data_IF_958849592575
#
_entry.id   IF_958849592575
#
_cell.length_a   1.000
_cell.length_b   1.000
_cell.length_c   1.000
_cell.angle_alpha   90.00
_cell.angle_beta   90.00
_cell.angle_gamma   90.00
#
_symmetry.space_group_name_H-M   'P 1'
#
loop_
_entity.id
_entity.type
_entity.pdbx_description
1 polymer ?
#
# COMPACT_ATOMS: atom_id res chain seq x y z
N UNK A 1 8.11 -17.91 -9.55
CA UNK A 1 7.78 -16.39 -8.90
C UNK A 1 7.37 -16.76 -7.24
N UNK A 2 7.66 -17.81 -6.76
CA UNK A 2 7.01 -17.90 -5.17
C UNK A 2 8.03 -17.49 -4.15
N UNK A 3 9.25 -17.63 -4.86
CA UNK A 3 10.63 -17.34 -4.04
C UNK A 3 10.61 -15.98 -3.56
N UNK A 4 10.40 -14.97 -5.07
CA UNK A 4 10.89 -13.55 -5.48
C UNK A 4 9.65 -12.68 -4.38
N UNK A 5 7.95 -13.67 -4.68
CA UNK A 5 7.25 -13.29 -3.37
C UNK A 5 7.34 -12.84 -2.21
N UNK A 6 7.36 -14.44 -1.59
CA UNK A 6 8.11 -14.65 -0.19
C UNK A 6 8.95 -13.76 0.24
N UNK A 7 9.75 -13.86 -0.26
CA UNK A 7 11.13 -13.20 0.07
C UNK A 7 11.64 -11.48 -0.21
N UNK A 8 11.31 -11.20 -0.98
CA UNK A 8 12.23 -9.84 -2.08
C UNK A 8 10.71 -8.80 -1.52
N UNK A 9 9.65 -9.36 -2.84
CA UNK A 9 8.87 -8.53 -2.22
C UNK A 9 7.80 -8.38 -1.27
N UNK A 10 7.28 -9.61 -0.09
CA UNK A 10 7.34 -9.34 0.96
C UNK A 10 8.29 -7.96 2.26
N UNK A 11 9.39 -7.81 2.15
CA UNK A 11 10.33 -6.76 2.15
C UNK A 11 10.07 -5.24 1.66
N UNK A 12 9.87 -5.54 0.51
CA UNK A 12 9.66 -4.24 -0.39
C UNK A 12 8.41 -3.61 0.15
N UNK A 13 7.63 -4.58 -0.03
CA UNK A 13 5.82 -3.95 0.22
C UNK A 13 5.27 -3.33 1.45
N UNK A 14 6.26 -3.93 2.71
CA UNK A 14 5.89 -4.00 4.33
C UNK A 14 6.62 -2.41 4.65
N UNK A 15 7.50 -1.95 3.58
CA UNK A 15 8.22 -0.80 4.16
C UNK A 15 7.79 0.55 3.40
N UNK A 16 6.59 0.33 2.26
CA UNK A 16 6.31 1.62 1.36
C UNK A 16 5.63 2.48 2.07
N UNK A 17 4.98 2.63 3.36
CA UNK A 17 4.37 3.89 3.60
C UNK A 17 5.70 4.58 4.56
N UNK A 18 6.30 4.14 4.58
CA UNK A 18 7.93 4.50 5.09
C UNK A 18 8.43 4.87 4.52
N UNK A 19 9.69 4.32 3.68
CA UNK A 19 10.56 4.64 2.69
C UNK A 19 10.09 5.04 1.91
N UNK A 20 8.78 5.50 1.25
CA UNK A 20 8.52 5.99 0.16
C UNK A 20 8.62 7.08 -0.09
N UNK A 21 9.29 8.10 1.09
CA UNK A 21 9.36 9.85 1.53
C UNK A 21 10.93 9.72 1.30
N UNK A 22 12.03 8.32 0.96
CA UNK A 22 13.15 8.25 0.93
C UNK A 22 13.19 9.28 -1.18
N UNK A 23 14.65 9.66 -0.61
CA UNK A 23 15.18 9.99 -1.87
C UNK A 23 15.01 9.47 -3.18
N UNK A 24 15.09 10.43 -4.25
CA UNK A 24 15.01 9.29 -5.40
C UNK A 24 16.15 8.35 -5.46
N UNK A 25 17.45 9.00 -5.49
CA UNK A 25 18.59 7.78 -5.73
C UNK A 25 18.58 6.54 -4.84
N UNK A 26 17.57 6.40 -3.29
CA UNK A 26 17.54 5.59 -2.34
C UNK A 26 16.87 4.85 -3.22
N UNK A 27 15.50 5.42 -3.76
CA UNK A 27 14.35 4.41 -4.46
C UNK A 27 14.62 3.64 -5.37
N UNK A 28 15.72 4.46 -6.59
CA UNK A 28 16.43 3.49 -7.84
C UNK A 28 17.06 2.27 -6.98
N UNK A 29 17.97 2.69 -6.09
CA UNK A 29 18.49 0.96 -5.58
C UNK A 29 17.53 0.21 -5.32
N UNK A 30 16.30 0.17 -5.05
CA UNK A 30 15.62 -0.83 -4.41
C UNK A 30 15.09 -1.56 -5.92
N UNK A 31 14.93 -0.41 -6.96
CA UNK A 31 14.21 -1.04 -8.39
C UNK A 31 15.71 -2.12 -9.11
N UNK A 32 17.14 -2.10 -8.40
CA UNK A 32 17.57 -3.01 -8.98
C UNK A 32 17.44 -4.39 -8.37
N UNK A 33 17.48 -3.78 -7.05
CA UNK A 33 17.12 -5.22 -6.09
C UNK A 33 15.95 -6.04 -6.89
N UNK A 34 14.48 -5.41 -7.36
CA UNK A 34 13.79 -6.65 -7.50
C UNK A 34 14.02 -6.40 -8.59
N UNK A 35 14.83 -6.13 -9.92
CA UNK A 35 14.64 -6.41 -11.29
C UNK A 35 15.93 -7.75 -10.87
N UNK A 36 17.08 -7.93 -10.21
CA UNK A 36 17.98 -9.18 -10.22
C UNK A 36 16.98 -9.61 -9.18
N UNK A 37 16.15 -9.78 -8.59
CA UNK A 37 15.15 -10.53 -7.85
C UNK A 37 14.45 -11.24 -8.81
N UNK A 38 13.78 -10.43 -9.55
CA UNK A 38 12.77 -11.06 -11.08
C UNK A 38 14.07 -12.14 -11.14
N UNK A 39 15.06 -11.60 -12.04
CA UNK A 39 15.64 -12.24 -13.05
C UNK A 39 15.72 -13.83 -12.60
N UNK A 40 16.24 -14.05 -11.00
CA UNK A 40 16.65 -15.05 -10.37
C UNK A 40 15.60 -15.68 -9.92
N UNK A 41 14.23 -15.33 -10.18
CA UNK A 41 13.16 -16.18 -9.88
C UNK A 41 12.62 -16.48 -11.54
N UNK A 42 12.86 -15.98 -12.20
CA UNK A 42 12.15 -16.75 -13.96
C UNK A 42 13.30 -17.19 -14.28
N UNK A 43 15.21 -17.52 -13.95
CA UNK A 43 16.09 -17.58 -15.13
C UNK A 43 16.63 -16.39 -15.91
N UNK A 44 15.66 -15.34 -15.79
CA UNK A 44 16.05 -14.78 -17.20
C UNK A 44 17.35 -13.81 -17.02
N UNK A 45 18.03 -13.65 -18.46
CA UNK A 45 19.68 -13.54 -18.77
C UNK A 45 19.71 -12.09 -17.69
N UNK A 46 20.74 -11.76 -17.34
CA UNK A 46 21.44 -10.71 -16.94
C UNK A 46 21.10 -9.32 -17.76
N UNK A 47 21.11 -9.53 -18.81
CA UNK A 47 20.82 -8.35 -20.31
C UNK A 47 19.24 -8.60 -20.22
N UNK A 48 18.46 -9.27 -19.98
CA UNK A 48 16.74 -9.32 -20.57
C UNK A 48 16.65 -7.72 -20.40
N UNK A 49 15.92 -7.12 -21.53
CA UNK A 49 15.65 -5.84 -20.95
C UNK A 49 14.39 -5.57 -20.07
N UNK A 50 13.97 -5.02 -19.50
CA UNK A 50 12.94 -4.61 -18.40
C UNK A 50 11.55 -4.53 -18.66
N UNK A 51 11.25 -4.36 -19.64
CA UNK A 51 9.79 -4.34 -20.08
C UNK A 51 9.70 -6.26 -20.04
N UNK A 52 10.22 -6.74 -20.94
CA UNK A 52 10.41 -8.24 -20.78
C UNK A 52 10.16 -8.78 -19.93
N UNK A 53 11.03 -8.25 -18.74
CA UNK A 53 11.22 -9.17 -17.41
C UNK A 53 9.62 -8.91 -17.00
N UNK A 54 9.14 -7.88 -16.99
CA UNK A 54 7.94 -7.45 -16.23
C UNK A 54 6.91 -8.72 -16.70
N UNK A 55 6.41 -8.20 -18.12
CA UNK A 55 6.03 -9.36 -19.08
C UNK A 55 6.41 -11.35 -18.42
N UNK A 56 7.28 -11.21 -18.59
CA UNK A 56 7.67 -12.40 -18.44
C UNK A 56 7.39 -13.09 -16.83
N UNK A 57 7.90 -12.52 -16.09
CA UNK A 57 7.06 -12.50 -13.99
C UNK A 57 5.64 -12.43 -13.62
N UNK A 58 5.12 -11.32 -15.06
CA UNK A 58 3.66 -11.10 -14.39
C UNK A 58 3.87 -10.42 -13.11
N UNK A 59 4.88 -9.43 -12.68
CA UNK A 59 4.84 -8.37 -11.96
C UNK A 59 4.66 -7.00 -12.64
N UNK A 60 3.81 -5.87 -11.91
CA UNK A 60 4.10 -4.60 -12.06
C UNK A 60 5.76 -4.07 -11.71
N UNK A 61 5.96 -2.36 -12.54
CA UNK A 61 7.01 -1.81 -12.03
C UNK A 61 6.98 -1.61 -10.09
N UNK A 62 8.04 -1.76 -9.93
CA UNK A 62 7.94 -1.57 -8.38
C UNK A 62 7.32 0.02 -8.11
N UNK A 63 7.42 0.96 -8.98
CA UNK A 63 6.65 2.18 -8.55
C UNK A 63 5.17 2.08 -8.46
N UNK A 64 4.91 1.54 -9.48
CA UNK A 64 3.50 1.37 -9.59
C UNK A 64 3.04 0.61 -8.60
N UNK A 65 3.57 -0.24 -8.01
CA UNK A 65 3.82 -1.20 -6.48
C UNK A 65 3.43 -0.58 -5.43
N UNK A 66 4.37 0.50 -5.43
CA UNK A 66 4.68 1.74 -4.10
C UNK A 66 2.93 2.72 -4.49
N UNK A 67 3.00 2.99 -5.43
CA UNK A 67 1.36 3.94 -5.39
C UNK A 67 0.53 3.14 -5.13
N UNK A 68 0.27 1.61 -5.45
CA UNK A 68 -1.15 1.12 -4.94
C UNK A 68 -0.93 0.87 -3.53
N UNK A 69 0.00 0.34 -3.08
CA UNK A 69 0.03 -0.08 -1.58
C UNK A 69 0.11 1.37 -0.81
N UNK A 70 0.57 2.49 -1.02
CA UNK A 70 0.68 4.02 -0.53
C UNK A 70 -0.69 4.15 -0.67
N UNK A 71 -1.58 4.27 -1.17
CA UNK A 71 -3.21 4.68 -1.72
C UNK A 71 -3.90 3.12 -0.49
N UNK A 72 -3.51 2.18 -0.35
CA UNK A 72 -4.32 1.13 0.02
C UNK A 72 -4.00 1.27 1.27
N UNK A 73 -2.62 1.95 2.09
CA UNK A 73 -2.76 2.27 3.14
C UNK A 73 -3.26 3.57 3.81
N UNK A 74 -3.64 4.50 2.51
CA UNK A 74 -4.32 6.30 3.08
C UNK A 74 -5.73 6.11 3.44
N UNK A 75 -6.21 4.94 2.46
CA UNK A 75 -7.52 4.87 2.78
C UNK A 75 -7.55 3.91 3.93
N UNK A 76 -6.91 2.75 4.08
CA UNK A 76 -6.81 2.38 5.65
C UNK A 76 -7.43 3.20 6.91
N UNK A 77 -6.29 3.91 6.80
CA UNK A 77 -5.92 5.29 7.44
C UNK A 77 -7.29 6.44 7.44
N UNK A 78 -8.05 6.42 6.74
CA UNK A 78 -8.89 7.27 5.93
C UNK A 78 -10.22 7.06 6.83
N UNK A 79 -10.44 5.47 6.97
CA UNK A 79 -11.78 4.60 7.22
C UNK A 79 -11.42 4.29 9.18
N UNK A 80 -10.38 4.78 9.38
CA UNK A 80 -9.86 4.25 10.90
C UNK A 80 -9.78 5.80 11.78
N UNK A 81 -11.06 6.73 12.25
CA UNK A 81 -10.56 8.23 13.07
C UNK A 81 -10.15 8.26 14.13
N UNK A 82 -9.98 6.64 14.93
CA UNK A 82 -9.17 6.62 15.79
C UNK A 82 -7.52 6.27 15.62
N UNK A 83 -7.05 6.34 14.23
CA UNK A 83 -5.57 6.04 13.98
C UNK A 83 -4.70 7.32 14.33
N UNK A 84 -3.45 7.29 15.14
CA UNK A 84 -2.93 8.22 15.20
C UNK A 84 -1.92 9.08 14.14
N UNK A 85 -2.05 8.61 13.26
CA UNK A 85 -1.86 9.49 12.17
C UNK A 85 -3.30 10.11 11.11
N UNK A 86 -4.22 9.80 11.67
CA UNK A 86 -5.54 10.22 11.02
C UNK A 86 -5.44 11.65 10.72
N UNK A 87 -5.25 12.51 11.39
CA UNK A 87 -5.09 13.82 11.41
C UNK A 87 -4.55 14.54 10.60
N UNK A 88 -3.47 13.79 10.82
CA UNK A 88 -1.75 14.53 10.19
C UNK A 88 -2.09 13.98 8.49
N UNK A 89 -2.37 12.91 8.00
CA UNK A 89 -2.31 12.21 6.85
C UNK A 89 -3.54 13.16 6.13
N UNK A 90 -4.91 13.88 6.58
CA UNK A 90 -5.66 13.79 5.49
C UNK A 90 -6.00 15.33 5.76
N UNK A 91 -5.43 16.31 6.86
CA UNK A 91 -4.51 17.54 6.69
C UNK A 91 -3.54 17.65 7.19
N UNK A 92 -3.02 18.24 5.78
CA UNK A 92 -1.73 18.02 5.74
C UNK A 92 -1.05 19.68 5.58
N UNK A 93 -0.86 20.03 6.75
CA UNK A 93 -0.41 21.35 7.14
C UNK A 93 0.52 22.23 6.43
N UNK A 94 1.67 21.65 5.94
CA UNK A 94 3.17 22.43 5.18
C UNK A 94 2.99 22.61 3.51
N UNK A 95 1.51 22.43 3.25
CA UNK A 95 1.27 22.77 2.10
C UNK A 95 1.86 23.48 1.25
N UNK A 96 2.11 24.97 1.76
CA UNK A 96 3.29 26.51 1.38
C UNK A 96 4.32 25.84 1.09
N UNK A 97 5.15 25.07 2.51
CA UNK A 97 6.98 24.90 2.54
C UNK A 97 7.04 24.09 1.28
N UNK A 98 5.87 23.22 0.75
CA UNK A 98 6.89 22.10 -0.04
C UNK A 98 6.43 22.91 -1.31
N UNK A 99 5.47 23.43 -1.82
CA UNK A 99 5.63 24.55 -2.74
C UNK A 99 6.43 25.51 -2.94
N UNK A 100 7.11 26.03 -2.11
CA UNK A 100 8.76 26.78 -1.61
C UNK A 100 9.70 26.32 -1.65
N UNK A 101 9.29 24.75 -1.67
CA UNK A 101 10.94 24.18 -1.62
C UNK A 101 10.91 23.24 -2.12
N UNK A 102 11.22 22.82 -3.84
CA UNK A 102 10.80 21.20 -4.24
C UNK A 102 12.14 20.58 -4.03
N UNK A 103 13.13 20.66 -3.35
CA UNK A 103 14.09 20.26 -2.89
C UNK A 103 13.45 18.89 -1.87
N UNK A 104 12.46 19.50 -0.33
CA UNK A 104 11.99 18.50 0.47
C UNK A 104 11.15 17.45 -0.24
N UNK A 105 11.03 16.33 0.52
CA UNK A 105 10.25 15.84 -0.03
C UNK A 105 9.16 15.66 1.05
N UNK A 106 8.39 16.01 0.05
CA UNK A 106 6.86 16.01 0.21
C UNK A 106 6.15 14.86 1.60
N UNK A 107 5.28 15.26 2.89
CA UNK A 107 4.93 14.14 3.71
C UNK A 107 3.78 13.29 2.72
N UNK A 108 3.32 12.12 3.72
CA UNK A 108 2.82 11.37 3.16
C UNK A 108 1.51 11.76 2.72
N UNK A 109 0.60 12.62 3.52
CA UNK A 109 -0.98 13.22 2.70
C UNK A 109 -0.79 13.73 1.48
N UNK A 110 0.43 14.27 1.21
CA UNK A 110 0.87 15.68 -0.37
C UNK A 110 0.75 14.26 -1.02
N UNK A 111 1.81 13.51 -0.99
CA UNK A 111 2.25 12.50 -1.63
C UNK A 111 0.80 11.62 -2.39
N UNK A 112 -0.02 11.24 -1.23
CA UNK A 112 -1.49 10.52 -1.57
C UNK A 112 -1.69 11.23 -3.14
N UNK A 113 -1.94 12.72 -2.76
CA UNK A 113 -2.88 13.78 -3.41
C UNK A 113 -2.19 14.39 -4.65
N UNK A 114 -0.51 14.08 -4.78
CA UNK A 114 0.35 13.83 -6.21
C UNK A 114 -0.42 12.31 -7.06
N UNK A 115 0.00 11.45 -6.49
CA UNK A 115 -0.48 10.12 -6.71
C UNK A 115 -2.25 10.53 -7.44
N UNK A 116 -3.20 10.64 -6.32
CA UNK A 116 -4.27 10.69 -7.00
C UNK A 116 -4.61 11.45 -8.04
N UNK A 117 -3.79 12.77 -8.43
CA UNK A 117 -3.68 13.60 -9.35
C UNK A 117 -3.15 12.72 -10.95
N UNK A 118 -1.44 12.02 -10.40
CA UNK A 118 -1.20 11.40 -11.39
C UNK A 118 -2.04 10.73 -12.46
N UNK A 119 -2.91 9.70 -11.76
CA UNK A 119 -4.21 8.79 -12.27
C UNK A 119 -5.40 9.51 -12.32
N UNK A 120 -6.00 10.32 -11.93
CA UNK A 120 -7.11 11.01 -12.21
C UNK A 120 -8.11 10.14 -11.65
N UNK A 121 -7.72 9.62 -9.97
CA UNK A 121 -8.40 9.02 -9.27
C UNK A 121 -9.27 10.57 -8.29
N UNK A 122 -10.92 10.54 -8.60
CA UNK A 122 -11.35 11.25 -7.54
C UNK A 122 -11.38 10.72 -6.04
N UNK A 123 -11.02 11.59 -5.14
CA UNK A 123 -10.86 11.21 -3.86
C UNK A 123 -12.74 10.65 -3.43
N UNK A 124 -12.70 9.49 -2.71
CA UNK A 124 -14.79 8.83 -2.40
C UNK A 124 -14.43 8.61 -0.85
N UNK A 125 -15.71 8.50 -0.21
CA UNK A 125 -16.11 8.58 0.65
C UNK A 125 -16.20 7.27 1.22
N UNK A 126 -15.43 7.23 2.64
CA UNK A 126 -14.65 5.66 2.77
C UNK A 126 -15.84 5.50 4.21
N UNK A 127 -16.13 4.20 3.85
CA UNK A 127 -17.19 3.69 4.91
C UNK A 127 -16.30 3.63 6.39
N UNK A 128 -16.48 3.61 7.45
CA UNK A 128 -15.60 3.90 8.71
C UNK A 128 -15.84 2.37 8.82
N UNK A 129 -14.36 1.76 9.57
CA UNK A 129 -14.68 0.24 9.93
C UNK A 129 -15.23 0.06 10.88
N UNK A 130 -15.86 -0.55 10.89
CA UNK A 130 -16.79 -1.35 12.43
C UNK A 130 -16.12 -1.79 12.29
N UNK A 131 -15.47 -2.17 13.61
CA UNK A 131 -14.82 -3.58 14.30
C UNK A 131 -15.49 -4.11 14.29
N UNK A 132 -15.50 -5.32 13.23
CA UNK A 132 -16.42 -6.80 13.81
C UNK A 132 -15.56 -7.51 15.13
N UNK A 133 -16.43 -8.14 16.04
CA UNK A 133 -16.15 -8.43 17.11
C UNK A 133 -15.21 -9.60 16.91
N UNK A 134 -14.17 -9.72 17.76
CA UNK A 134 -13.03 -10.79 16.92
C UNK A 134 -13.45 -12.33 17.69
N UNK A 135 -12.92 -13.30 15.93
CA UNK A 135 -13.73 -14.38 16.09
C UNK A 135 -13.61 -14.97 17.67
N UNK A 136 -12.89 -15.16 18.66
CA UNK A 136 -12.68 -15.74 19.78
C UNK A 136 -13.79 -14.91 20.63
N UNK A 137 -14.18 -14.05 20.84
CA UNK A 137 -15.54 -13.34 20.95
C UNK A 137 -16.57 -13.73 20.80
N UNK A 138 -17.33 -14.39 21.83
CA UNK A 138 -18.90 -15.21 21.16
C UNK A 138 -19.66 -14.13 20.98
N UNK A 139 -19.78 -14.45 19.84
CA UNK A 139 -21.05 -13.45 19.48
C UNK A 139 -22.55 -14.43 20.25
N UNK A 140 -23.10 -13.66 21.07
CA UNK A 140 -24.48 -13.73 21.33
C UNK A 140 -25.49 -13.99 20.37
N UNK A 141 -25.44 -15.43 19.81
CA UNK A 141 -26.32 -15.43 18.81
C UNK A 141 -27.74 -15.89 19.93
N UNK A 142 -29.04 -15.52 20.00
CA UNK A 142 -30.10 -15.87 20.22
C UNK A 142 -30.18 -16.99 19.39
N UNK A 143 -30.28 -18.00 20.24
CA UNK A 143 -31.42 -19.23 19.27
C UNK A 143 -32.36 -19.63 19.57
N UNK A 144 -33.35 -18.81 18.58
CA UNK A 144 -34.20 -19.04 18.77
C UNK A 144 -34.68 -20.72 18.46
N UNK A 145 -34.92 -21.86 19.79
CA UNK A 145 -35.01 -22.89 19.82
C UNK A 145 -36.59 -23.45 19.30
N UNK A 146 -36.58 -23.58 17.99
CA UNK A 146 -38.12 -23.90 17.16
C UNK A 146 -38.99 -25.41 18.25
N UNK A 147 -37.42 -26.15 19.15
CA UNK A 147 -38.10 -27.07 19.43
C UNK A 147 -38.83 -27.47 20.90
N UNK A 148 -38.85 -26.33 21.41
CA UNK A 148 -39.74 -25.95 22.28
C UNK A 148 -41.24 -26.04 22.41
N UNK A 149 -41.74 -25.88 21.38
CA UNK A 149 -42.76 -26.48 21.14
C UNK A 149 -43.50 -27.58 20.87
N UNK A 150 -42.32 -28.56 20.65
CA UNK A 150 -42.97 -30.18 20.29
C UNK A 150 -42.85 -30.83 21.49
N UNK A 151 -43.13 -30.84 22.73
CA UNK A 151 -43.14 -31.43 23.90
C UNK A 151 -44.69 -31.14 24.94
#
# INVERSE_FOLDING_TARGET
MRIYRSRVRSKLDYGVPVYGSAAKSTLKMLDSVHHQGLRIATGAFRTTPIPSLHVISGEPSLELRRHRLSLSYFYKIKSDESHSQHYKVINPIFGSLFSARLSFTPTFGFRIGEILRYFEIEDFPVVSNVEDPPPWKETQLDFIDDFLHFF
#
